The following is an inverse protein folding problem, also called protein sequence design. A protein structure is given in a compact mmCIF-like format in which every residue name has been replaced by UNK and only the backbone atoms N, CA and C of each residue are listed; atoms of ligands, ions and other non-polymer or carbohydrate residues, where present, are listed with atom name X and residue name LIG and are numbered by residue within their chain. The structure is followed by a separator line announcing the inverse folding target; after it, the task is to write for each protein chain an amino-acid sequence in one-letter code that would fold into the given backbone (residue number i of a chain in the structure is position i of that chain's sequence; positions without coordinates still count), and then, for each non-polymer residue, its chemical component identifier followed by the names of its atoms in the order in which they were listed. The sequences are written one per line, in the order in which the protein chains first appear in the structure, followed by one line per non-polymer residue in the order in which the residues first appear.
data_IF_434353602885
#
_entry.id   IF_434353602885
#
_cell.length_a   1.000
_cell.length_b   1.000
_cell.length_c   1.000
_cell.angle_alpha   90.00
_cell.angle_beta   90.00
_cell.angle_gamma   90.00
#
_symmetry.space_group_name_H-M   'P 1'
#
loop_
_entity.id
_entity.type
_entity.pdbx_description
1 polymer ?
#
# COMPACT_ATOMS: atom_id res chain seq x y z
N UNK A 1 -29.93 13.45 -24.06
CA UNK A 1 -27.95 12.39 -24.60
C UNK A 1 -27.97 13.57 -23.63
N UNK A 2 -27.63 14.41 -23.02
CA UNK A 2 -26.44 15.85 -22.33
C UNK A 2 -26.39 15.38 -21.20
N UNK A 3 -27.29 14.97 -20.43
CA UNK A 3 -27.27 14.43 -18.59
C UNK A 3 -26.29 13.53 -17.97
N UNK A 4 -26.08 12.74 -19.10
CA UNK A 4 -25.20 11.87 -18.41
C UNK A 4 -23.69 11.88 -18.27
N UNK A 5 -22.90 12.57 -19.28
CA UNK A 5 -21.91 13.04 -19.88
C UNK A 5 -21.46 14.05 -18.73
N UNK A 6 -21.85 15.00 -17.75
CA UNK A 6 -21.56 15.89 -16.44
C UNK A 6 -21.81 14.98 -15.55
N UNK A 7 -22.72 14.03 -15.23
CA UNK A 7 -22.62 13.23 -14.01
C UNK A 7 -21.12 12.45 -13.79
N UNK A 8 -20.72 11.88 -14.75
CA UNK A 8 -19.75 10.94 -14.40
C UNK A 8 -18.44 12.23 -13.83
N UNK A 9 -18.69 13.12 -14.89
CA UNK A 9 -17.02 14.17 -14.18
C UNK A 9 -17.40 14.70 -12.98
N UNK A 10 -18.92 14.93 -12.56
CA UNK A 10 -19.40 15.22 -11.47
C UNK A 10 -19.17 14.45 -10.11
N UNK A 11 -19.44 13.18 -10.62
CA UNK A 11 -19.20 11.78 -9.43
C UNK A 11 -17.71 11.86 -9.22
N UNK A 12 -16.92 12.26 -10.59
CA UNK A 12 -15.58 12.30 -10.13
C UNK A 12 -14.86 13.29 -9.28
N UNK A 13 -15.37 14.54 -9.36
CA UNK A 13 -15.13 15.64 -8.43
C UNK A 13 -15.98 15.53 -7.34
N UNK A 14 -17.01 15.19 -6.90
CA UNK A 14 -18.03 14.85 -5.63
C UNK A 14 -18.15 13.50 -5.02
N UNK A 15 -18.00 12.18 -5.46
CA UNK A 15 -18.51 11.19 -5.26
C UNK A 15 -17.43 10.26 -5.34
N UNK A 16 -17.22 9.07 -4.64
CA UNK A 16 -16.52 7.87 -4.09
C UNK A 16 -17.03 7.45 -5.53
N UNK A 17 -15.42 7.19 -6.32
CA UNK A 17 -15.53 6.09 -7.87
C UNK A 17 -15.16 4.87 -7.00
N UNK A 18 -15.18 3.53 -7.52
CA UNK A 18 -14.51 2.20 -7.39
C UNK A 18 -14.30 1.71 -8.84
N UNK A 19 -13.31 0.93 -8.79
CA UNK A 19 -13.09 0.38 -9.87
C UNK A 19 -13.09 -1.16 -9.98
N UNK A 20 -13.59 -1.68 -10.80
CA UNK A 20 -12.96 -3.48 -10.42
C UNK A 20 -12.75 -3.38 -12.00
N UNK A 21 -11.82 -4.37 -12.37
CA UNK A 21 -11.43 -5.27 -13.05
C UNK A 21 -11.45 -6.83 -13.77
N UNK A 22 -11.66 -7.25 -14.83
CA UNK A 22 -11.45 -8.56 -14.60
C UNK A 22 -10.38 -9.25 -16.10
N UNK A 23 -10.46 -10.05 -15.82
CA UNK A 23 -9.15 -10.86 -16.84
C UNK A 23 -9.50 -10.81 -18.32
N UNK A 24 -10.21 -10.19 -19.07
CA UNK A 24 -10.55 -10.05 -20.07
C UNK A 24 -10.10 -8.68 -20.51
N UNK A 25 -9.84 -7.69 -19.62
CA UNK A 25 -9.32 -6.13 -20.02
C UNK A 25 -10.11 -5.19 -19.73
N UNK A 26 -11.78 -5.83 -19.48
CA UNK A 26 -12.59 -4.82 -18.88
C UNK A 26 -12.27 -4.10 -17.39
N UNK A 27 -12.67 -3.11 -17.27
CA UNK A 27 -13.07 -1.70 -16.10
C UNK A 27 -14.25 -1.51 -16.04
N UNK A 28 -15.34 -1.71 -14.39
CA UNK A 28 -15.93 -1.04 -14.24
C UNK A 28 -16.07 -0.17 -13.15
N UNK A 29 -16.20 0.90 -13.71
CA UNK A 29 -16.14 2.03 -12.63
C UNK A 29 -17.88 2.80 -12.17
N UNK A 30 -17.89 2.36 -11.02
CA UNK A 30 -19.11 3.07 -10.35
C UNK A 30 -19.04 3.95 -9.51
N UNK A 31 -19.86 4.79 -9.60
CA UNK A 31 -19.42 5.85 -8.53
C UNK A 31 -20.47 5.81 -7.75
N UNK A 32 -21.05 7.10 -6.90
CA UNK A 32 -22.17 7.73 -6.06
C UNK A 32 -23.62 7.42 -6.81
N UNK A 33 -24.71 7.41 -6.06
CA UNK A 33 -25.56 7.85 -6.78
C UNK A 33 -25.91 6.80 -8.10
N UNK A 34 -25.58 5.66 -8.20
CA UNK A 34 -25.83 4.49 -9.20
C UNK A 34 -25.10 4.87 -10.44
N UNK A 35 -24.58 5.52 -10.59
CA UNK A 35 -23.34 6.40 -11.33
C UNK A 35 -22.26 4.93 -12.20
N UNK A 36 -22.68 4.21 -12.99
CA UNK A 36 -21.90 3.57 -13.82
C UNK A 36 -21.42 3.60 -14.71
N UNK A 37 -20.06 3.38 -15.40
CA UNK A 37 -19.31 3.45 -16.23
C UNK A 37 -18.37 2.36 -16.97
N UNK A 38 -18.36 1.40 -18.09
CA UNK A 38 -17.52 0.30 -18.46
C UNK A 38 -16.39 0.87 -19.28
N UNK A 39 -14.93 0.58 -19.11
CA UNK A 39 -14.13 0.51 -19.97
C UNK A 39 -13.29 -0.54 -20.28
N UNK A 40 -12.99 -0.58 -21.90
CA UNK A 40 -12.20 -2.04 -22.56
C UNK A 40 -11.21 -1.70 -22.85
N UNK A 41 -10.15 -2.58 -22.71
CA UNK A 41 -8.52 -2.00 -22.72
C UNK A 41 -8.58 -2.82 -24.22
N UNK A 42 -7.86 -2.54 -25.27
CA UNK A 42 -7.36 -2.89 -26.00
C UNK A 42 -6.56 -3.94 -26.07
N UNK A 43 -5.79 -4.22 -25.18
CA UNK A 43 -5.23 -5.38 -25.23
C UNK A 43 -5.89 -6.91 -24.73
N UNK A 44 -6.92 -6.51 -23.75
CA UNK A 44 -7.70 -7.64 -23.61
C UNK A 44 -6.67 -8.75 -22.66
N UNK A 45 -6.24 -7.94 -21.71
CA UNK A 45 -5.22 -8.67 -20.82
C UNK A 45 -5.34 -8.11 -19.17
N UNK A 46 -5.36 -8.61 -18.24
CA UNK A 46 -5.68 -8.42 -17.14
C UNK A 46 -4.82 -7.51 -16.52
N UNK A 47 -5.88 -6.77 -15.54
CA UNK A 47 -4.70 -5.54 -14.81
C UNK A 47 -4.42 -6.24 -13.25
N UNK A 48 -3.04 -5.77 -12.72
CA UNK A 48 -2.41 -5.90 -11.75
C UNK A 48 -2.77 -5.06 -10.71
N UNK A 49 -2.39 -3.23 -11.34
CA UNK A 49 -2.65 -1.97 -10.65
C UNK A 49 -4.05 -1.39 -11.47
N UNK A 50 -5.08 -0.82 -10.22
CA UNK A 50 -5.78 0.78 -10.68
C UNK A 50 -5.76 1.29 -9.50
N UNK A 51 -5.51 2.92 -9.89
CA UNK A 51 -5.35 3.73 -9.38
C UNK A 51 -6.06 5.17 -9.91
N UNK A 52 -7.21 5.82 -9.09
CA UNK A 52 -7.42 7.61 -9.53
C UNK A 52 -6.76 8.19 -9.19
N UNK A 53 -6.56 9.11 -10.33
CA UNK A 53 -5.92 10.50 -10.14
C UNK A 53 -6.66 11.25 -9.31
N UNK A 54 -6.87 11.28 -8.11
CA UNK A 54 -7.67 12.02 -7.09
C UNK A 54 -8.53 13.19 -7.58
N UNK A 55 -9.41 13.30 -7.98
CA UNK A 55 -10.28 14.69 -8.49
C UNK A 55 -9.82 15.09 -9.33
N UNK A 56 -9.21 14.44 -10.56
CA UNK A 56 -9.01 14.59 -11.88
C UNK A 56 -9.42 14.38 -12.88
N UNK A 57 -10.58 13.08 -12.63
CA UNK A 57 -11.20 12.74 -13.63
C UNK A 57 -10.42 11.70 -14.76
N UNK A 58 -9.59 11.04 -14.38
CA UNK A 58 -8.61 9.94 -14.65
C UNK A 58 -8.48 9.17 -13.95
N UNK A 59 -8.25 7.50 -14.70
CA UNK A 59 -7.71 6.57 -14.06
C UNK A 59 -6.57 5.98 -14.51
N UNK A 60 -5.77 5.37 -13.40
CA UNK A 60 -4.75 4.83 -14.49
C UNK A 60 -4.64 3.13 -13.88
N UNK A 61 -4.28 2.50 -15.46
CA UNK A 61 -4.34 0.91 -14.67
C UNK A 61 -2.83 0.75 -15.04
N UNK A 62 -2.85 -0.58 -14.85
CA UNK A 62 -1.01 -0.98 -15.42
C UNK A 62 -1.64 -3.06 -15.76
N UNK A 63 -1.08 -3.35 -16.31
CA UNK A 63 -2.12 -4.34 -17.25
C UNK A 63 -0.74 -5.62 -16.93
N UNK A 64 -0.95 -6.65 -16.62
CA UNK A 64 -0.19 -7.86 -16.62
C UNK A 64 1.23 -7.76 -17.45
N UNK A 65 0.98 -7.55 -18.48
CA UNK A 65 1.80 -6.92 -19.60
C UNK A 65 2.92 -5.68 -19.39
N UNK A 66 2.78 -5.33 -18.35
CA UNK A 66 3.62 -4.07 -17.98
C UNK A 66 2.85 -2.64 -19.01
N UNK A 67 1.78 -2.59 -19.36
CA UNK A 67 1.22 -1.65 -20.05
C UNK A 67 0.79 -0.46 -18.77
N UNK A 68 1.39 0.95 -18.98
CA UNK A 68 0.30 1.79 -18.26
C UNK A 68 -0.13 2.47 -18.76
N UNK A 69 -1.57 2.41 -18.73
CA UNK A 69 -2.94 2.63 -19.65
C UNK A 69 -3.65 3.86 -18.68
N UNK A 70 -3.49 5.12 -19.24
CA UNK A 70 -4.56 6.73 -18.81
C UNK A 70 -6.02 6.48 -19.31
N UNK A 71 -6.85 6.34 -18.61
CA UNK A 71 -8.63 6.75 -18.89
C UNK A 71 -9.13 8.09 -18.94
N UNK A 72 -9.59 8.81 -19.47
CA UNK A 72 -10.45 9.63 -19.29
C UNK A 72 -11.83 8.81 -19.14
N UNK A 73 -12.63 9.51 -17.79
CA UNK A 73 -13.37 8.88 -17.11
C UNK A 73 -14.64 9.84 -17.91
N UNK A 74 -14.43 11.13 -18.05
CA UNK A 74 -15.73 11.99 -18.65
C UNK A 74 -15.80 11.56 -20.48
N UNK A 75 -14.61 11.14 -21.24
CA UNK A 75 -15.01 10.30 -22.23
C UNK A 75 -14.76 9.30 -22.66
N UNK A 76 -14.70 8.32 -21.12
CA UNK A 76 -14.59 6.76 -21.12
C UNK A 76 -14.32 6.21 -22.23
N UNK A 77 -12.85 6.49 -22.69
CA UNK A 77 -12.21 6.32 -23.49
C UNK A 77 -10.64 6.14 -22.81
N UNK A 78 -9.58 5.42 -23.57
CA UNK A 78 -8.23 5.38 -22.97
C UNK A 78 -7.81 6.10 -23.97
N UNK A 79 -6.96 7.83 -23.14
CA UNK A 79 -6.46 8.99 -23.11
C UNK A 79 -4.72 8.11 -23.99
N UNK A 80 -3.97 7.57 -23.10
CA UNK A 80 -3.11 6.89 -23.81
C UNK A 80 -2.28 5.86 -23.23
N UNK A 81 -1.32 5.10 -23.80
CA UNK A 81 -0.69 3.73 -23.22
C UNK A 81 0.92 4.14 -23.08
N UNK A 82 1.77 3.14 -22.05
CA UNK A 82 3.07 3.49 -21.83
C UNK A 82 3.73 1.77 -21.90
N UNK A 83 4.09 1.14 -22.65
CA UNK A 83 4.42 0.10 -22.63
C UNK A 83 6.10 -0.30 -21.83
N UNK A 84 6.12 -0.64 -20.34
CA UNK A 84 6.91 -0.48 -19.67
C UNK A 84 8.18 -1.70 -20.20
N UNK A 85 9.54 -1.61 -19.75
CA UNK A 85 10.17 -2.41 -20.27
C UNK A 85 10.81 -3.47 -19.32
N UNK A 86 10.80 -3.30 -17.75
CA UNK A 86 10.75 -4.32 -17.13
C UNK A 86 9.62 -4.53 -16.23
N UNK A 87 9.27 -5.91 -15.37
CA UNK A 87 8.02 -5.97 -15.05
C UNK A 87 8.23 -4.93 -13.55
N UNK A 88 6.76 -4.24 -13.81
CA UNK A 88 6.17 -3.49 -12.38
C UNK A 88 5.78 -4.30 -11.70
N UNK A 89 6.46 -3.69 -10.31
CA UNK A 89 5.99 -4.82 -9.27
C UNK A 89 5.39 -3.77 -7.84
N UNK A 90 5.75 -2.38 -8.61
CA UNK A 90 4.96 -1.63 -7.29
C UNK A 90 4.15 -0.24 -7.72
N UNK A 91 3.57 0.12 -7.62
CA UNK A 91 2.71 0.91 -8.21
C UNK A 91 2.37 2.02 -7.13
N UNK A 92 2.31 3.97 -7.18
CA UNK A 92 1.68 4.44 -6.37
C UNK A 92 1.28 5.72 -7.50
N UNK A 93 0.23 6.28 -7.46
CA UNK A 93 -0.66 7.76 -7.46
C UNK A 93 -0.11 8.87 -6.59
N UNK A 94 0.61 9.74 -6.89
CA UNK A 94 1.20 10.97 -5.98
C UNK A 94 -0.18 11.70 -6.02
N UNK A 95 -0.67 11.67 -4.79
CA UNK A 95 -1.64 12.34 -4.49
C UNK A 95 -1.94 13.78 -4.81
N UNK A 96 -3.48 14.75 -5.56
CA UNK A 96 -3.61 15.83 -5.68
C UNK A 96 -2.27 16.15 -6.72
N UNK A 97 -2.04 15.62 -7.86
CA UNK A 97 -0.99 15.46 -8.76
C UNK A 97 -1.13 14.80 -10.07
N UNK A 98 -0.79 14.76 -11.02
CA UNK A 98 -0.10 13.96 -12.23
C UNK A 98 0.76 12.89 -12.30
N UNK A 99 1.43 13.05 -11.12
CA UNK A 99 2.47 12.17 -10.74
C UNK A 99 1.92 11.11 -10.29
N UNK A 100 3.27 10.02 -10.69
CA UNK A 100 2.97 8.30 -10.00
C UNK A 100 4.44 7.91 -9.95
N UNK A 101 4.54 7.33 -8.92
CA UNK A 101 5.75 6.50 -8.82
C UNK A 101 5.74 4.72 -9.56
N UNK A 102 6.79 4.55 -9.85
CA UNK A 102 7.02 2.93 -10.51
C UNK A 102 8.02 2.55 -9.70
N UNK A 103 7.99 1.23 -8.83
CA UNK A 103 8.75 0.47 -8.87
C UNK A 103 9.27 -1.13 -9.41
N UNK A 104 10.32 -1.40 -9.70
CA UNK A 104 10.34 -2.72 -10.55
C UNK A 104 11.09 -3.89 -9.82
N UNK A 105 10.92 -4.63 -10.70
CA UNK A 105 11.80 -6.14 -10.11
C UNK A 105 13.39 -5.94 -10.34
N UNK A 106 13.85 -5.00 -10.57
CA UNK A 106 15.27 -4.74 -10.47
C UNK A 106 15.53 -3.84 -9.20
N UNK A 107 14.92 -3.14 -8.84
CA UNK A 107 15.06 -2.74 -7.70
C UNK A 107 15.02 -1.11 -7.56
N UNK A 108 14.60 -0.65 -8.86
CA UNK A 108 14.50 0.90 -9.18
C UNK A 108 13.07 1.50 -9.21
N UNK A 109 13.01 2.54 -8.47
CA UNK A 109 11.79 3.30 -8.36
C UNK A 109 12.39 5.00 -9.86
N UNK A 110 11.18 5.30 -10.07
CA UNK A 110 11.03 5.90 -11.27
C UNK A 110 9.68 7.12 -11.08
N UNK A 111 9.67 7.93 -11.57
CA UNK A 111 8.51 9.07 -11.73
C UNK A 111 7.80 9.12 -12.85
N UNK A 112 6.81 9.26 -12.75
CA UNK A 112 5.94 9.05 -14.32
C UNK A 112 4.87 10.10 -14.25
N UNK A 113 4.90 11.18 -15.27
CA UNK A 113 3.91 12.26 -15.63
C UNK A 113 2.75 11.87 -16.72
N UNK A 114 1.91 11.82 -15.69
CA UNK A 114 1.11 12.35 -17.32
C UNK A 114 0.69 13.59 -17.58
N UNK A 115 0.79 13.93 -19.21
CA UNK A 115 1.02 15.10 -19.84
C UNK A 115 -0.48 15.16 -20.26
N UNK A 116 -1.51 16.54 -19.43
CA UNK A 116 -2.75 16.20 -20.00
C UNK A 116 -3.35 16.94 -21.25
N UNK A 117 -1.81 17.97 -21.44
CA UNK A 117 -1.91 19.13 -22.76
C UNK A 117 -1.75 18.15 -24.04
N UNK A 118 -0.79 17.44 -24.13
CA UNK A 118 -0.19 16.24 -25.48
C UNK A 118 -0.79 15.08 -24.16
N UNK A 119 -2.24 13.98 -24.44
CA UNK A 119 -2.45 12.94 -23.57
C UNK A 119 -1.48 11.89 -23.59
N UNK A 120 -0.10 11.80 -23.02
CA UNK A 120 1.05 10.74 -22.77
C UNK A 120 1.33 10.67 -21.49
N UNK A 121 2.01 9.58 -21.60
CA UNK A 121 2.50 9.30 -20.24
C UNK A 121 4.29 9.64 -20.22
N UNK A 122 4.69 10.18 -19.62
CA UNK A 122 6.29 10.99 -19.69
C UNK A 122 7.30 10.42 -18.36
N UNK A 123 8.43 9.41 -19.21
CA UNK A 123 8.98 9.49 -17.56
C UNK A 123 9.85 10.50 -17.20
N UNK A 124 9.77 10.51 -16.43
CA UNK A 124 10.82 11.67 -16.62
C UNK A 124 12.42 11.00 -15.33
N UNK A 125 13.28 12.47 -15.91
CA UNK A 125 14.30 11.55 -15.39
C UNK A 125 15.35 11.05 -14.23
N UNK A 126 13.84 11.78 -12.73
CA UNK A 126 14.26 11.27 -11.90
C UNK A 126 14.06 9.82 -11.42
N UNK A 127 15.28 9.23 -11.42
CA UNK A 127 15.61 7.24 -11.30
C UNK A 127 16.05 7.27 -9.72
N UNK A 128 15.39 6.25 -8.90
CA UNK A 128 16.38 5.89 -8.05
C UNK A 128 16.80 4.21 -7.56
N UNK A 129 17.87 3.99 -8.05
CA UNK A 129 18.22 2.75 -8.20
C UNK A 129 18.08 2.22 -6.39
N UNK A 130 18.00 0.70 -6.34
CA UNK A 130 18.23 0.11 -4.94
C UNK A 130 20.19 0.18 -4.02
N UNK A 131 20.97 -0.18 -5.65
CA UNK A 131 22.06 0.09 -5.49
C UNK A 131 22.35 1.59 -4.57
N UNK A 132 21.99 2.59 -4.89
CA UNK A 132 22.11 4.05 -4.22
C UNK A 132 21.78 3.83 -3.08
N UNK A 133 20.38 3.66 -2.64
CA UNK A 133 19.62 3.94 -1.34
C UNK A 133 20.48 2.49 -0.64
N UNK A 134 20.61 1.64 -0.78
CA UNK A 134 21.35 0.67 -0.01
C UNK A 134 22.55 0.78 0.42
N UNK A 135 22.97 1.64 -0.50
CA UNK A 135 24.60 2.34 -0.14
C UNK A 135 24.50 3.48 0.68
N UNK A 136 23.37 4.37 0.56
CA UNK A 136 23.40 5.55 1.59
C UNK A 136 22.86 4.81 2.75
N UNK A 137 22.15 3.50 3.18
CA UNK A 137 21.49 3.38 4.12
C UNK A 137 22.36 2.63 4.69
N UNK A 138 23.75 2.49 4.45
CA UNK A 138 24.74 1.25 5.00
C UNK A 138 24.73 -0.10 4.27
N UNK A 139 23.45 -0.08 3.60
CA UNK A 139 23.53 -1.99 3.62
C UNK A 139 23.70 -2.06 1.77
N UNK A 140 25.35 -1.84 1.87
CA UNK A 140 25.55 -2.52 0.63
C UNK A 140 25.30 -4.01 0.11
N UNK A 141 24.40 -4.57 -0.54
CA UNK A 141 24.26 -5.95 -1.38
C UNK A 141 23.94 -5.36 -2.82
N UNK A 142 24.66 -6.60 -3.40
CA UNK A 142 24.92 -7.04 -4.62
C UNK A 142 23.67 -7.28 -5.72
N UNK A 143 22.65 -8.05 -4.60
CA UNK A 143 21.14 -8.88 -5.39
C UNK A 143 20.65 -7.19 -5.70
N UNK A 144 20.27 -7.69 -6.99
CA UNK A 144 18.58 -6.72 -7.32
C UNK A 144 17.23 -7.81 -6.57
N UNK A 145 17.06 -6.50 -5.54
CA UNK A 145 15.42 -6.66 -4.96
C UNK A 145 14.55 -6.15 -5.68
N UNK A 146 13.63 -6.58 -5.74
CA UNK A 146 12.36 -6.23 -6.32
C UNK A 146 11.39 -5.44 -5.29
N UNK A 147 11.13 -4.19 -5.47
CA UNK A 147 10.42 -3.37 -5.07
C UNK A 147 9.11 -3.86 -4.78
N UNK A 148 8.65 -4.20 -3.71
CA UNK A 148 7.11 -4.86 -3.08
C UNK A 148 6.19 -3.61 -2.98
N UNK A 149 7.20 -2.57 -2.77
CA UNK A 149 5.83 -1.16 -2.14
C UNK A 149 6.33 -0.12 -2.07
N UNK A 150 5.36 0.63 -2.78
CA UNK A 150 5.79 2.19 -2.82
C UNK A 150 4.17 2.55 -2.29
N UNK A 151 4.46 3.88 -1.16
CA UNK A 151 3.43 4.33 -0.73
C UNK A 151 4.54 5.92 -0.39
N UNK A 152 3.74 7.10 -1.59
CA UNK A 152 3.59 8.05 -0.75
C UNK A 152 3.31 8.58 0.65
N UNK A 153 3.81 8.96 1.46
CA UNK A 153 3.46 9.44 2.64
C UNK A 153 2.87 10.21 2.96
N UNK A 154 1.62 9.83 3.69
CA UNK A 154 0.92 10.68 4.06
C UNK A 154 1.06 12.23 4.75
N UNK A 155 0.23 13.13 3.83
CA UNK A 155 0.39 14.50 4.27
C UNK A 155 1.94 15.18 3.99
N UNK A 156 2.43 14.17 3.07
CA UNK A 156 3.92 14.87 2.75
C UNK A 156 4.02 15.89 1.27
N UNK A 157 2.95 15.92 0.99
CA UNK A 157 2.77 16.88 -0.45
C UNK A 157 3.02 15.69 -1.74
N UNK A 158 3.57 14.28 -1.42
CA UNK A 158 3.92 13.37 -2.49
C UNK A 158 6.03 13.58 -2.46
N UNK A 159 6.47 14.34 -1.34
CA UNK A 159 7.87 14.83 -1.51
C UNK A 159 8.59 13.55 -0.57
N UNK A 160 7.80 12.69 0.27
CA UNK A 160 8.46 11.98 0.89
C UNK A 160 7.83 10.45 0.36
N UNK A 161 8.59 9.38 -0.06
CA UNK A 161 8.26 7.94 -0.12
C UNK A 161 8.56 6.68 0.79
N UNK A 162 8.02 6.00 0.90
CA UNK A 162 8.70 5.18 1.39
C UNK A 162 8.40 4.03 0.38
N UNK A 163 9.98 3.09 0.04
CA UNK A 163 9.94 2.30 -0.73
C UNK A 163 10.20 0.70 0.06
N UNK A 164 9.46 -0.18 -0.49
CA UNK A 164 10.16 -1.37 -0.04
C UNK A 164 10.35 -2.21 -0.56
N UNK A 165 11.49 -3.29 0.05
CA UNK A 165 12.18 -4.51 -0.89
C UNK A 165 11.23 -5.43 -0.24
N UNK A 166 11.99 -6.66 -1.36
CA UNK A 166 11.33 -7.94 -1.04
C UNK A 166 12.10 -8.59 0.11
N UNK A 167 13.10 -8.62 0.13
CA UNK A 167 14.01 -9.32 1.42
C UNK A 167 13.58 -7.99 2.98
N UNK A 168 12.33 -7.35 2.90
CA UNK A 168 12.41 -6.81 4.43
C UNK A 168 12.86 -5.26 3.95
N UNK A 169 13.66 -4.88 3.23
CA UNK A 169 14.50 -4.08 3.57
C UNK A 169 13.39 -2.69 3.48
N UNK A 170 12.89 -2.09 4.18
CA UNK A 170 12.19 -0.57 3.74
C UNK A 170 12.94 0.71 4.10
N UNK A 171 13.06 1.50 3.47
CA UNK A 171 13.22 3.38 3.36
C UNK A 171 12.42 4.11 2.84
N UNK A 172 11.92 5.13 4.01
CA UNK A 172 11.79 6.12 3.58
C UNK A 172 12.35 7.45 3.35
N UNK A 173 12.53 8.29 1.85
CA UNK A 173 12.91 8.77 0.97
C UNK A 173 12.72 9.91 0.64
N UNK A 174 12.99 11.11 0.89
CA UNK A 174 12.69 12.69 0.49
C UNK A 174 13.03 13.00 -0.62
N UNK A 175 12.16 12.98 -1.43
CA UNK A 175 12.59 13.07 -2.58
C UNK A 175 13.02 14.44 -3.14
N UNK A 176 12.70 15.53 -2.28
CA UNK A 176 12.75 16.88 -2.71
C UNK A 176 14.40 17.02 -1.86
N UNK A 177 14.59 16.67 -0.51
CA UNK A 177 15.77 16.93 0.23
C UNK A 177 17.08 15.82 -0.72
N UNK A 178 16.59 14.76 -1.23
CA UNK A 178 17.59 13.85 -1.60
C UNK A 178 17.96 13.32 -0.54
N UNK A 179 17.33 12.86 0.65
CA UNK A 179 18.46 12.10 2.05
C UNK A 179 17.11 11.17 2.58
N UNK A 180 17.75 9.92 3.01
CA UNK A 180 16.72 9.09 3.46
C UNK A 180 16.49 9.39 4.88
N UNK A 181 15.16 9.31 5.52
CA UNK A 181 14.69 9.66 6.62
C UNK A 181 14.56 8.22 7.78
N UNK A 182 14.34 7.40 7.18
CA UNK A 182 13.80 6.07 7.75
C UNK A 182 14.67 4.84 7.47
N UNK A 183 15.20 4.02 7.80
CA UNK A 183 15.31 2.51 7.32
C UNK A 183 15.16 2.06 8.36
N UNK A 184 14.33 0.61 8.10
CA UNK A 184 13.47 -0.67 8.96
C UNK A 184 13.81 -1.89 8.14
N UNK A 185 13.40 -2.82 8.53
CA UNK A 185 13.49 -4.04 8.17
C UNK A 185 15.35 -4.73 7.96
N UNK A 186 15.38 -5.70 7.57
CA UNK A 186 17.59 -6.28 7.50
C UNK A 186 17.29 -6.47 8.71
N UNK A 187 19.20 -5.42 8.81
CA UNK A 187 19.76 -5.91 9.92
C UNK A 187 19.00 -5.36 11.18
N UNK A 188 18.16 -4.10 10.81
CA UNK A 188 17.67 -3.18 11.89
C UNK A 188 16.63 -4.34 12.94
N UNK A 189 16.18 -5.46 12.30
CA UNK A 189 15.35 -6.32 12.97
C UNK A 189 16.33 -7.41 13.98
N UNK A 190 17.43 -7.34 13.79
CA UNK A 190 18.56 -8.51 14.43
C UNK A 190 18.73 -7.23 16.03
N UNK A 191 18.79 -6.04 15.56
CA UNK A 191 19.58 -5.00 17.00
C UNK A 191 17.91 -4.73 17.68
N UNK A 192 16.81 -4.80 17.56
CA UNK A 192 16.00 -4.55 18.25
C UNK A 192 15.10 -5.47 18.61
N UNK A 193 15.14 -6.65 18.52
CA UNK A 193 15.34 -8.03 19.09
C UNK A 193 14.75 -7.85 20.52
N UNK A 194 15.36 -7.07 21.48
CA UNK A 194 15.24 -7.20 22.78
C UNK A 194 14.09 -6.18 23.07
N UNK A 195 13.13 -5.40 22.33
CA UNK A 195 12.36 -4.85 22.32
C UNK A 195 10.88 -4.64 21.53
N UNK A 196 10.42 -5.87 21.03
CA UNK A 196 9.49 -6.31 19.63
C UNK A 196 8.40 -6.59 21.08
N UNK A 197 7.27 -5.63 21.44
CA UNK A 197 6.34 -6.21 21.83
C UNK A 197 5.31 -6.61 21.21
N UNK A 198 4.79 -8.02 21.48
CA UNK A 198 3.81 -9.32 20.97
C UNK A 198 2.17 -9.07 21.34
N UNK A 199 1.25 -8.90 20.20
CA UNK A 199 0.51 -9.12 20.67
C UNK A 199 -0.37 -10.27 20.07
N UNK A 200 -0.96 -11.02 21.37
CA UNK A 200 -1.52 -12.68 20.63
C UNK A 200 -2.99 -12.70 21.38
N UNK A 201 -4.12 -13.28 20.34
CA UNK A 201 -5.28 -13.40 20.86
C UNK A 201 -5.49 -14.17 21.84
N UNK A 202 -4.22 -15.02 22.36
CA UNK A 202 -5.00 -16.26 23.12
C UNK A 202 -4.08 -15.59 24.79
N UNK A 203 -5.40 -14.98 25.76
CA UNK A 203 -5.41 -14.87 26.56
C UNK A 203 -3.92 -13.90 27.55
N UNK A 204 -3.56 -12.83 28.06
CA UNK A 204 -3.13 -11.90 28.88
C UNK A 204 -1.73 -12.13 29.96
N UNK A 205 -0.87 -12.76 29.47
CA UNK A 205 0.54 -13.36 29.88
C UNK A 205 1.24 -11.97 28.39
N UNK A 206 1.90 -11.53 28.73
CA UNK A 206 2.72 -10.55 28.21
C UNK A 206 4.54 -11.74 28.32
N UNK A 207 4.85 -12.65 27.48
CA UNK A 207 5.61 -13.07 27.20
C UNK A 207 7.00 -12.07 26.46
N UNK A 208 7.30 -11.34 27.65
CA UNK A 208 8.74 -11.49 27.38
C UNK A 208 9.78 -12.47 27.07
N UNK A 209 10.40 -12.45 25.90
CA UNK A 209 11.10 -13.66 24.94
C UNK A 209 10.82 -14.74 24.31
N UNK A 210 11.62 -14.56 23.21
CA UNK A 210 11.64 -15.29 22.44
C UNK A 210 12.65 -14.57 21.53
N UNK A 211 13.58 -14.76 21.35
CA UNK A 211 14.78 -14.66 20.87
C UNK A 211 14.46 -15.26 19.26
N UNK A 212 13.98 -13.79 18.44
CA UNK A 212 14.10 -15.18 17.02
C UNK A 212 14.87 -14.64 16.29
N UNK A 213 15.84 -15.54 15.82
CA UNK A 213 16.84 -15.01 14.43
C UNK A 213 15.66 -14.59 13.37
N UNK A 214 15.91 -13.01 13.51
CA UNK A 214 14.96 -12.56 12.10
C UNK A 214 15.75 -12.84 11.12
N UNK A 215 15.75 -14.10 10.33
CA UNK A 215 16.12 -14.37 8.94
C UNK A 215 15.22 -13.29 8.06
N UNK A 216 16.39 -12.63 6.58
CA UNK A 216 15.12 -12.17 5.97
C UNK A 216 13.84 -11.99 6.05
N UNK A 217 13.11 -11.12 6.54
CA UNK A 217 11.68 -11.43 6.07
C UNK A 217 10.83 -11.20 4.87
N UNK A 218 10.20 -11.94 3.81
CA UNK A 218 9.88 -11.13 2.69
C UNK A 218 8.65 -10.63 2.61
N UNK A 219 8.55 -9.75 2.71
CA UNK A 219 7.16 -8.68 2.60
C UNK A 219 6.36 -9.10 1.36
N UNK A 220 5.10 -9.60 2.12
CA UNK A 220 3.93 -9.58 0.91
C UNK A 220 2.97 -8.84 0.62
N UNK A 221 3.07 -7.75 2.13
CA UNK A 221 1.80 -6.78 2.34
C UNK A 221 1.96 -5.40 3.31
N UNK A 222 1.46 -4.60 2.35
CA UNK A 222 2.44 -3.10 3.23
C UNK A 222 1.10 -2.10 2.99
N UNK A 223 0.27 -1.31 4.15
CA UNK A 223 -0.23 0.35 3.97
C UNK A 223 0.06 0.80 5.00
N UNK A 224 -0.10 2.08 5.07
CA UNK A 224 -0.43 2.89 5.42
C UNK A 224 -1.23 2.79 6.68
N UNK A 225 -0.71 2.91 8.16
CA UNK A 225 -1.63 2.24 9.10
C UNK A 225 -2.26 3.97 9.99
N UNK A 226 -2.39 4.92 9.64
CA UNK A 226 -2.16 6.21 10.18
C UNK A 226 -2.36 7.60 9.07
N UNK A 227 -3.18 8.19 9.23
CA UNK A 227 -3.56 9.35 8.00
C UNK A 227 -2.49 10.30 8.36
N UNK A 228 -1.49 10.41 9.48
CA UNK A 228 -0.21 11.36 9.35
C UNK A 228 0.89 10.65 8.52
N UNK A 229 0.91 9.44 8.69
CA UNK A 229 1.81 8.10 7.65
C UNK A 229 2.53 8.17 8.92
N UNK A 230 2.31 8.10 10.01
CA UNK A 230 3.27 7.71 11.41
C UNK A 230 3.76 6.37 11.75
N UNK A 231 2.49 5.61 11.16
CA UNK A 231 2.32 4.48 11.14
C UNK A 231 2.73 3.57 10.07
N UNK A 232 3.32 2.65 10.02
CA UNK A 232 3.17 1.68 8.73
C UNK A 232 3.06 0.11 8.88
N UNK A 233 1.75 -0.48 8.66
CA UNK A 233 1.82 -2.02 8.65
C UNK A 233 2.01 -2.80 7.78
N UNK A 234 3.17 -3.73 8.28
CA UNK A 234 4.18 -4.60 7.24
C UNK A 234 3.36 -5.93 7.31
N UNK A 235 2.67 -6.68 6.04
CA UNK A 235 2.68 -8.48 6.35
C UNK A 235 3.51 -8.87 5.61
N UNK A 236 3.90 -9.82 6.01
CA UNK A 236 4.78 -10.95 5.87
C UNK A 236 4.08 -12.03 5.50
N UNK A 237 5.79 -13.07 4.11
CA UNK A 237 5.22 -14.76 4.04
C UNK A 237 4.63 -15.36 5.21
N UNK A 238 5.66 -15.25 6.06
CA UNK A 238 5.58 -16.00 7.53
C UNK A 238 4.25 -16.05 8.18
N UNK A 239 3.48 -15.03 7.76
CA UNK A 239 1.93 -14.32 8.45
C UNK A 239 2.13 -13.58 9.87
N UNK A 240 3.56 -12.86 10.01
CA UNK A 240 3.71 -12.12 10.78
C UNK A 240 3.19 -10.53 10.42
N UNK A 241 2.77 -9.58 11.13
CA UNK A 241 2.08 -7.96 11.07
C UNK A 241 3.28 -7.61 12.08
N UNK A 242 3.90 -6.59 11.27
CA UNK A 242 4.84 -5.43 12.40
C UNK A 242 4.44 -4.30 12.08
N UNK A 243 3.74 -3.71 12.89
CA UNK A 243 3.70 -2.16 13.02
C UNK A 243 4.66 -1.33 13.20
N UNK A 244 5.41 -0.78 12.20
CA UNK A 244 6.16 0.76 12.49
C UNK A 244 6.36 1.64 12.76
N UNK A 245 6.69 2.54 14.04
CA UNK A 245 6.80 3.90 13.54
C UNK A 245 7.87 4.75 13.08
N UNK A 246 7.25 5.69 12.17
CA UNK A 246 7.87 6.39 11.41
C UNK A 246 7.44 7.92 11.40
N UNK A 247 8.81 8.50 11.73
CA UNK A 247 9.07 10.11 11.70
C UNK A 247 7.84 10.85 10.51
N UNK A 248 6.97 11.65 11.08
CA UNK A 248 6.44 12.54 10.52
C UNK A 248 6.88 13.74 10.16
N UNK A 249 7.56 14.47 11.54
CA UNK A 249 8.33 15.57 11.39
C UNK A 249 9.54 15.76 11.71
N UNK A 250 9.92 16.95 11.35
CA UNK A 250 11.77 17.42 11.54
C UNK A 250 11.46 17.93 12.98
N UNK A 251 11.48 16.79 13.98
CA UNK A 251 11.58 16.93 15.47
C UNK A 251 12.98 17.48 15.73
N UNK A 252 13.15 18.49 16.14
CA UNK A 252 14.49 19.61 16.42
C UNK A 252 15.22 18.73 17.89
N UNK A 253 15.75 17.80 17.34
CA UNK A 253 17.38 17.37 18.54
C UNK A 253 17.39 17.17 19.34
N UNK A 254 15.64 16.80 20.29
CA UNK A 254 15.42 16.54 21.43
C UNK A 254 15.13 15.58 22.03
N UNK A 255 14.72 14.30 20.87
CA UNK A 255 14.29 13.08 21.61
C UNK A 255 15.10 11.98 20.69
N UNK A 256 16.42 12.36 20.25
CA UNK A 256 17.07 10.75 19.62
C UNK A 256 17.14 9.20 20.65
N UNK A 257 16.68 9.61 21.98
CA UNK A 257 17.22 9.16 22.75
C UNK A 257 15.89 8.44 23.92
N UNK A 258 14.34 8.42 23.68
CA UNK A 258 13.56 7.56 23.78
C UNK A 258 12.48 6.66 23.07
N UNK A 259 13.09 6.03 22.34
CA UNK A 259 12.71 5.30 21.02
C UNK A 259 12.21 3.76 21.75
N UNK A 260 11.90 3.64 23.10
CA UNK A 260 11.80 2.15 23.82
C UNK A 260 10.64 1.30 23.33
N UNK A 261 10.17 1.19 21.90
CA UNK A 261 9.99 0.35 20.93
C UNK A 261 8.92 1.04 19.97
N UNK A 262 9.76 0.84 18.83
CA UNK A 262 9.38 1.04 17.24
C UNK A 262 9.04 0.56 16.70
N UNK A 263 8.67 -1.33 17.15
CA UNK A 263 7.91 -2.11 16.37
C UNK A 263 7.17 -2.98 17.18
N UNK A 264 5.82 -2.88 16.49
CA UNK A 264 4.90 -4.07 17.57
C UNK A 264 4.60 -4.88 16.63
N UNK A 265 4.51 -6.48 16.79
CA UNK A 265 4.15 -7.34 16.37
C UNK A 265 2.81 -7.87 16.69
N UNK A 266 1.90 -7.87 15.73
CA UNK A 266 0.47 -8.46 15.85
C UNK A 266 0.89 -10.15 15.41
N UNK A 267 0.42 -11.27 16.08
CA UNK A 267 0.70 -12.08 15.88
C UNK A 267 -1.01 -12.84 16.14
N UNK A 268 -1.08 -13.65 14.58
CA UNK A 268 -2.96 -13.77 14.88
C UNK A 268 -3.16 -15.09 15.16
N UNK A 269 -2.33 -15.85 14.91
CA UNK A 269 -1.83 -17.50 14.92
C UNK A 269 -0.60 -18.08 15.95
N UNK A 270 -0.66 -18.76 16.45
CA UNK A 270 0.05 -19.56 17.55
C UNK A 270 0.21 -20.66 16.84
N UNK A 271 -0.16 -21.17 15.38
CA UNK A 271 -0.17 -22.79 14.81
C UNK A 271 1.35 -22.09 14.22
N UNK A 272 1.71 -23.64 13.97
CA UNK A 272 2.98 -23.80 13.35
C UNK A 272 3.65 -23.98 11.60
N UNK A 273 1.98 -23.51 11.10
CA UNK A 273 1.91 -22.74 9.74
C UNK A 273 0.98 -22.01 9.58
N UNK A 274 1.59 -21.25 9.56
CA UNK A 274 0.91 -19.74 9.22
C UNK A 274 0.98 -19.29 7.49
N UNK A 275 -0.08 -18.68 7.50
CA UNK A 275 -0.64 -18.08 5.89
C UNK A 275 -0.02 -16.94 5.72
N UNK A 276 0.41 -17.10 4.30
CA UNK A 276 0.72 -15.11 3.65
C UNK A 276 -0.22 -14.04 4.24
N UNK A 277 0.50 -13.15 4.68
CA UNK A 277 -0.32 -11.81 4.17
C UNK A 277 -0.66 -11.33 2.84
N UNK A 278 -1.87 -11.36 2.36
CA UNK A 278 -2.19 -11.32 1.17
C UNK A 278 -2.58 -9.55 0.60
N UNK A 279 -3.46 -8.83 2.03
CA UNK A 279 -3.92 -7.82 1.63
C UNK A 279 -3.65 -7.03 2.86
N UNK A 280 -3.47 -5.99 2.97
CA UNK A 280 -3.25 -4.75 4.41
C UNK A 280 -4.07 -3.62 3.35
N UNK A 281 -4.97 -3.36 4.44
CA UNK A 281 -6.00 -1.68 4.09
C UNK A 281 -6.10 -1.22 5.72
N UNK A 282 -5.63 0.11 5.60
CA UNK A 282 -6.08 0.61 6.62
C UNK A 282 -7.66 1.88 6.43
N UNK A 283 -8.37 1.56 7.12
CA UNK A 283 -9.64 2.77 7.06
C UNK A 283 -9.90 3.19 8.22
N UNK A 284 -9.85 4.93 7.97
CA UNK A 284 -9.57 5.51 9.07
C UNK A 284 -11.14 5.68 10.05
N UNK A 285 -11.11 5.73 10.96
CA UNK A 285 -12.21 5.94 11.84
C UNK A 285 -12.75 7.25 12.17
N UNK A 286 -13.70 7.14 11.06
CA UNK A 286 -14.78 8.97 10.89
C UNK A 286 -15.23 9.47 12.20
N UNK A 287 -15.13 8.83 13.65
CA UNK A 287 -15.28 9.10 14.72
C UNK A 287 -14.51 9.93 15.73
N UNK A 288 -13.31 8.88 15.65
CA UNK A 288 -12.15 9.81 16.13
C UNK A 288 -11.30 11.39 15.47
N UNK A 289 -11.07 12.34 16.48
CA UNK A 289 -9.80 13.28 16.32
C UNK A 289 -8.43 13.01 16.31
N UNK A 290 -8.43 11.38 16.52
CA UNK A 290 -6.75 11.24 16.45
C UNK A 290 -6.28 10.49 14.91
N UNK A 291 -5.14 10.59 14.53
CA UNK A 291 -4.74 9.66 13.31
C UNK A 291 -4.59 8.78 13.37
N UNK A 292 -4.66 8.27 14.21
CA UNK A 292 -4.36 6.75 14.19
C UNK A 292 -5.41 5.70 14.58
N UNK A 293 -6.48 6.35 14.79
CA UNK A 293 -7.48 5.79 14.86
C UNK A 293 -8.15 5.08 14.16
N UNK A 294 -9.03 3.81 13.75
CA UNK A 294 -9.05 3.14 12.48
C UNK A 294 -9.15 1.78 12.71
N UNK A 295 -9.33 1.09 11.48
CA UNK A 295 -9.66 0.04 11.12
C UNK A 295 -8.23 -0.55 10.30
N UNK A 296 -7.86 -1.78 10.30
CA UNK A 296 -6.97 -2.48 9.70
C UNK A 296 -7.87 -4.15 9.13
N UNK A 297 -8.22 -4.16 7.75
CA UNK A 297 -8.43 -5.10 7.30
C UNK A 297 -7.75 -5.79 6.91
N UNK A 298 -7.39 -7.35 7.00
CA UNK A 298 -5.98 -8.31 6.98
C UNK A 298 -6.74 -9.26 6.29
N UNK A 299 -6.06 -9.73 4.99
CA UNK A 299 -6.72 -11.28 4.36
C UNK A 299 -5.12 -11.75 4.35
N UNK A 300 -5.76 -13.17 4.48
CA UNK A 300 -4.55 -14.34 4.09
C UNK A 300 -5.21 -15.49 3.96
N UNK A 301 -4.45 -16.41 2.84
CA UNK A 301 -4.75 -17.14 2.63
C UNK A 301 -3.44 -17.91 1.81
N UNK A 302 -4.01 -19.30 1.28
CA UNK A 302 -2.67 -20.01 0.37
C UNK A 302 -3.13 -20.18 -0.49
N UNK A 303 -2.65 -20.97 -1.83
CA UNK A 303 -2.75 -21.48 -2.94
C UNK A 303 -4.92 -21.67 -3.13
N UNK A 304 -5.45 -21.27 -4.36
CA UNK A 304 -7.17 -21.32 -4.71
C UNK A 304 -7.33 -22.63 -3.79
N UNK A 305 -8.74 -22.54 -3.02
CA UNK A 305 -9.51 -23.46 -2.52
C UNK A 305 -8.67 -24.02 -1.26
N UNK A 306 -8.45 -23.23 -0.41
CA UNK A 306 -7.87 -23.24 0.83
C UNK A 306 -8.72 -22.28 1.58
N UNK A 307 -8.29 -22.62 3.19
CA UNK A 307 -9.17 -21.77 4.13
C UNK A 307 -8.78 -20.58 4.17
N UNK A 308 -9.62 -19.49 3.78
CA UNK A 308 -9.02 -17.88 3.37
C UNK A 308 -9.38 -17.50 5.11
N UNK A 309 -8.46 -16.65 5.36
CA UNK A 309 -9.30 -15.68 6.58
C UNK A 309 -9.08 -14.58 6.36
N UNK A 310 -10.32 -13.60 6.48
CA UNK A 310 -10.43 -12.32 6.74
C UNK A 310 -10.57 -11.59 7.94
N UNK A 311 -9.65 -11.05 8.68
CA UNK A 311 -9.90 -10.51 9.92
C UNK A 311 -9.61 -8.80 10.00
N UNK A 312 -10.64 -8.60 11.02
CA UNK A 312 -10.74 -6.19 10.86
C UNK A 312 -10.42 -6.55 12.37
N UNK A 313 -9.16 -5.90 12.82
CA UNK A 313 -8.25 -5.19 13.52
C UNK A 313 -8.56 -3.59 13.77
N UNK A 314 -9.24 -3.31 15.25
CA UNK A 314 -8.98 -1.91 15.76
C UNK A 314 -7.77 -1.50 16.24
N UNK A 315 -7.60 -0.29 15.56
CA UNK A 315 -6.21 0.26 16.48
C UNK A 315 -6.82 1.85 17.03
N UNK A 316 -6.38 1.71 18.63
CA UNK A 316 -6.76 3.19 18.81
C UNK A 316 -5.83 3.75 19.80
N UNK A 317 -5.43 5.02 20.38
CA UNK A 317 -4.71 5.22 20.92
C UNK A 317 -4.19 5.53 21.98
N UNK A 318 -5.34 4.78 22.63
CA UNK A 318 -5.21 4.14 24.17
C UNK A 318 -4.52 3.29 24.31
N UNK A 319 -3.22 3.46 25.64
CA UNK A 319 -2.06 2.76 26.12
C UNK A 319 -2.98 1.65 26.55
N UNK A 320 -4.38 1.06 26.26
CA UNK A 320 -4.95 -0.13 26.54
C UNK A 320 -5.08 -0.63 25.42
N UNK A 321 -4.76 -1.64 24.40
CA UNK A 321 -5.82 -2.55 23.55
C UNK A 321 -6.72 -3.45 24.41
N UNK A 322 -7.27 -2.88 25.12
CA UNK A 322 -8.64 -3.36 25.71
C UNK A 322 -9.81 -3.86 24.99
N UNK A 323 -8.98 -5.24 24.59
CA UNK A 323 -9.53 -6.54 25.05
C UNK A 323 -11.81 -6.20 24.78
N UNK A 324 -12.13 -5.67 23.53
CA UNK A 324 -13.40 -6.01 23.09
C UNK A 324 -13.70 -5.73 21.74
N UNK A 325 -13.09 -7.28 21.51
CA UNK A 325 -12.69 -7.89 19.94
C UNK A 325 -14.34 -8.25 20.18
N UNK A 326 -15.60 -7.28 19.85
CA UNK A 326 -16.80 -7.73 19.36
C UNK A 326 -16.26 -8.76 17.25
N UNK A 327 -16.18 -9.67 17.73
CA UNK A 327 -16.21 -10.53 16.53
C UNK A 327 -17.61 -10.73 15.69
N UNK A 328 -18.05 -9.81 14.58
CA UNK A 328 -18.76 -10.16 13.98
C UNK A 328 -18.37 -10.80 12.52
N UNK A 329 -18.37 -11.96 12.69
CA UNK A 329 -17.87 -13.09 11.15
C UNK A 329 -19.22 -12.91 10.85
N UNK A 330 -19.82 -11.77 9.91
CA UNK A 330 -20.28 -11.50 9.07
C UNK A 330 -19.82 -12.21 7.68
N UNK A 331 -20.16 -13.14 7.20
CA UNK A 331 -19.73 -13.49 5.92
C UNK A 331 -20.06 -12.41 4.77
N UNK A 332 -19.23 -11.66 4.63
CA UNK A 332 -19.87 -10.55 3.69
C UNK A 332 -19.68 -10.85 2.46
N UNK A 333 -20.94 -11.22 1.87
CA UNK A 333 -20.95 -11.60 0.27
C UNK A 333 -21.09 -10.49 -0.38
N UNK A 334 -21.09 -8.78 0.71
CA UNK A 334 -21.49 -7.65 0.27
C UNK A 334 -20.09 -7.28 0.02
N UNK A 335 -18.86 -7.53 -0.83
CA UNK A 335 -17.32 -6.62 -1.10
C UNK A 335 -17.98 -5.55 -1.73
N UNK A 336 -19.14 -5.68 -2.65
CA UNK A 336 -19.70 -4.47 -3.40
C UNK A 336 -20.50 -3.01 -2.75
N UNK A 337 -20.40 -3.08 -1.23
CA UNK A 337 -21.10 -1.77 -0.85
C UNK A 337 -19.89 -0.93 -0.01
N UNK A 338 -18.88 -0.93 0.22
CA UNK A 338 -17.89 -0.50 1.32
C UNK A 338 -16.70 0.05 0.17
N UNK A 339 -16.45 1.71 0.73
CA UNK A 339 -15.57 2.06 -0.08
C UNK A 339 -14.27 0.86 0.20
N UNK A 340 -13.39 1.03 -0.57
CA UNK A 340 -11.42 0.69 -0.35
C UNK A 340 -11.66 -0.96 -0.92
N UNK A 341 -11.25 -1.14 -1.77
CA UNK A 341 -10.49 -2.82 -2.44
C UNK A 341 -9.40 -1.81 -3.22
N UNK A 342 -8.33 -2.07 -3.11
CA UNK A 342 -7.12 -2.09 -3.70
C UNK A 342 -6.76 -3.56 -2.92
N UNK A 343 -7.02 -4.16 -3.95
CA UNK A 343 -6.76 -6.34 -3.95
C UNK A 343 -5.38 -5.75 -4.73
N UNK A 344 -4.48 -6.76 -4.57
CA UNK A 344 -3.43 -7.02 -5.48
C UNK A 344 -4.81 -7.97 -6.71
N UNK A 345 -4.46 -7.94 -8.01
CA UNK A 345 -5.50 -9.08 -8.76
C UNK A 345 -5.28 -10.03 -8.22
N UNK A 346 -5.94 -11.15 -7.61
CA UNK A 346 -6.23 -12.69 -7.26
C UNK A 346 -6.94 -12.63 -8.71
N UNK A 347 -6.68 -13.13 -9.47
CA UNK A 347 -7.26 -13.92 -10.79
C UNK A 347 -8.56 -14.68 -10.46
N UNK A 348 -9.88 -14.23 -10.58
CA UNK A 348 -11.07 -15.42 -10.33
C UNK A 348 -11.12 -16.11 -11.42
#
# INVERSE_FOLDING_TARGET
MGNSLTRMKDAALFHILFGVYYRDGRIKVIGGDGIEGLLISPKKSPFKNIEFFQNQGFLVTITNENDIQVWNLESRCLACSLQWESNITAFSVIGGSYLMFIGDECGTMYVVKYDNEGPKLLQLPYCLPASSLKEAAGYPSPDHQPIVGILPQPCSSGNRVLIAYQNGLMILWDVSESQILFVGGGNDLQLKDGIVKTISKVDNDIKENTSYHLVEKEISALCWASSSGSILAVGYIDGDILFWKIPTSSNTETQRNEFSSNIVRLQLSTAEKRLPVIVLHWSQSHRSSNDCDGQLFIYGGDEIGSDEVLMVSYLSHDYSMSSSVGLEMTLLFDLFSLPLFHLPAFAI
#
